data_IF_883200094144
#
_entry.id   IF_883200094144
#
_cell.length_a   1.000
_cell.length_b   1.000
_cell.length_c   1.000
_cell.angle_alpha   90.00
_cell.angle_beta   90.00
_cell.angle_gamma   90.00
#
_symmetry.space_group_name_H-M   'P 1'
#
loop_
_entity.id
_entity.type
_entity.pdbx_description
1 polymer ?
#
# COMPACT_ATOMS: atom_id res chain seq x y z
N UNK A 1 -21.45 5.85 -2.20
CA UNK A 1 -22.24 5.45 -3.65
C UNK A 1 -21.82 5.90 -4.79
N UNK A 2 -20.77 5.88 -5.08
CA UNK A 2 -20.26 6.87 -6.55
C UNK A 2 -20.55 6.08 -8.11
N UNK A 3 -21.34 6.03 -8.68
CA UNK A 3 -22.05 5.64 -9.72
C UNK A 3 -20.11 5.18 -10.43
N UNK A 4 -20.06 4.02 -11.05
CA UNK A 4 -19.35 4.00 -12.07
C UNK A 4 -19.83 4.19 -13.50
N UNK A 5 -19.42 5.00 -13.59
CA UNK A 5 -20.28 5.30 -15.87
C UNK A 5 -19.10 4.31 -16.62
N UNK A 6 -19.98 3.77 -16.79
CA UNK A 6 -19.45 2.74 -17.87
C UNK A 6 -20.01 3.15 -19.06
N UNK A 7 -18.77 4.03 -19.61
CA UNK A 7 -18.75 4.66 -21.11
C UNK A 7 -18.39 3.47 -22.16
N UNK A 8 -19.44 3.27 -22.98
CA UNK A 8 -19.34 2.29 -24.07
C UNK A 8 -18.79 3.19 -26.00
N UNK A 9 -17.53 2.78 -25.62
CA UNK A 9 -16.98 3.23 -26.57
C UNK A 9 -16.88 2.27 -28.35
N UNK A 10 -17.93 1.75 -28.54
CA UNK A 10 -17.69 1.32 -30.04
C UNK A 10 -17.26 1.93 -30.91
N UNK A 11 -16.19 1.20 -31.62
CA UNK A 11 -15.46 1.72 -32.21
C UNK A 11 -15.61 0.36 -33.22
N UNK A 12 -15.92 0.93 -34.41
CA UNK A 12 -16.65 -0.33 -35.51
C UNK A 12 -15.01 -0.39 -36.36
N UNK A 13 -14.52 -1.23 -36.19
CA UNK A 13 -13.77 -1.91 -37.46
C UNK A 13 -12.78 -2.86 -36.25
N UNK A 14 -12.81 -4.31 -36.87
CA UNK A 14 -11.61 -5.11 -36.46
C UNK A 14 -12.09 -5.83 -35.09
N UNK A 15 -12.74 -6.94 -34.60
CA UNK A 15 -12.93 -8.23 -34.23
C UNK A 15 -12.06 -8.20 -32.66
N UNK A 16 -12.43 -7.31 -31.81
CA UNK A 16 -12.18 -7.61 -30.47
C UNK A 16 -13.09 -6.58 -29.46
N UNK A 17 -13.40 -7.48 -29.20
CA UNK A 17 -14.49 -6.63 -27.96
C UNK A 17 -13.69 -6.21 -26.71
N UNK A 18 -12.81 -5.11 -26.64
CA UNK A 18 -12.00 -4.72 -25.53
C UNK A 18 -12.91 -3.83 -24.90
N UNK A 19 -13.30 -4.17 -23.97
CA UNK A 19 -14.63 -3.30 -23.03
C UNK A 19 -13.31 -2.68 -22.04
N UNK A 20 -13.43 -1.39 -21.88
CA UNK A 20 -12.67 -0.40 -21.04
C UNK A 20 -12.95 0.16 -20.27
N UNK A 21 -12.51 0.10 -18.85
CA UNK A 21 -13.55 1.12 -18.01
C UNK A 21 -12.27 2.14 -17.29
N UNK A 22 -12.40 3.04 -17.64
CA UNK A 22 -11.42 4.56 -17.58
C UNK A 22 -11.97 4.84 -16.07
N UNK A 23 -10.57 4.29 -14.90
CA UNK A 23 -10.86 4.98 -13.83
C UNK A 23 -9.38 5.47 -13.52
N UNK A 24 -9.48 6.72 -13.49
CA UNK A 24 -8.12 7.55 -13.09
C UNK A 24 -7.51 7.88 -14.57
N UNK A 25 -8.02 8.28 -15.92
CA UNK A 25 -7.76 8.69 -16.86
C UNK A 25 -6.98 7.72 -17.38
N UNK A 26 -6.83 6.16 -16.98
CA UNK A 26 -6.06 5.10 -17.69
C UNK A 26 -6.91 3.61 -17.97
N UNK A 27 -6.50 3.09 -18.82
CA UNK A 27 -7.20 1.69 -19.81
C UNK A 27 -7.20 0.65 -18.37
N UNK A 28 -8.13 0.06 -17.76
CA UNK A 28 -8.13 -0.75 -17.24
C UNK A 28 -8.42 -1.92 -18.42
N UNK A 29 -7.85 -3.02 -18.30
CA UNK A 29 -8.60 -4.27 -18.79
C UNK A 29 -9.76 -4.77 -18.04
N UNK A 30 -10.43 -5.11 -18.71
CA UNK A 30 -11.94 -5.91 -18.11
C UNK A 30 -11.56 -6.95 -16.97
N UNK A 31 -11.62 -6.96 -15.77
CA UNK A 31 -11.37 -8.06 -15.33
C UNK A 31 -12.17 -9.19 -14.78
N UNK A 32 -13.11 -9.32 -16.08
CA UNK A 32 -13.87 -10.57 -16.33
C UNK A 32 -13.30 -11.54 -16.95
N UNK A 33 -12.33 -11.59 -16.44
CA UNK A 33 -11.45 -12.75 -17.88
C UNK A 33 -10.37 -13.87 -16.81
N UNK A 34 -10.46 -12.88 -15.87
CA UNK A 34 -9.38 -13.96 -15.03
C UNK A 34 -10.39 -15.07 -14.49
N UNK A 35 -10.00 -16.54 -14.53
CA UNK A 35 -10.74 -17.49 -13.68
C UNK A 35 -10.59 -17.07 -12.33
N UNK A 36 -11.45 -18.25 -11.25
CA UNK A 36 -11.18 -17.93 -9.77
C UNK A 36 -9.57 -18.69 -9.34
N UNK A 37 -9.38 -19.97 -10.18
CA UNK A 37 -7.90 -20.36 -9.93
C UNK A 37 -6.73 -19.37 -10.53
N UNK A 38 -6.92 -18.32 -11.39
CA UNK A 38 -5.58 -17.46 -11.85
C UNK A 38 -5.96 -16.54 -10.52
N UNK A 39 -7.05 -15.90 -10.40
CA UNK A 39 -6.78 -14.99 -9.15
C UNK A 39 -6.23 -15.57 -7.92
N UNK A 40 -6.65 -17.03 -7.83
CA UNK A 40 -6.15 -17.42 -6.31
C UNK A 40 -4.35 -17.42 -6.75
N UNK A 41 -4.07 -18.03 -7.98
CA UNK A 41 -2.38 -17.94 -8.44
C UNK A 41 -2.29 -16.95 -8.35
N UNK A 42 -2.47 -15.97 -9.08
CA UNK A 42 -2.03 -14.08 -8.09
C UNK A 42 -1.67 -13.46 -7.20
N UNK A 43 -2.75 -13.77 -6.18
CA UNK A 43 -2.86 -13.68 -4.70
C UNK A 43 -2.02 -14.40 -3.78
N UNK A 44 -1.55 -15.96 -3.94
CA UNK A 44 -0.19 -16.62 -3.65
C UNK A 44 0.99 -16.23 -3.81
N UNK A 45 1.02 -15.35 -5.64
CA UNK A 45 2.41 -15.31 -6.28
C UNK A 45 2.65 -13.68 -5.42
N UNK A 46 1.63 -12.46 -4.99
CA UNK A 46 1.50 -11.60 -4.91
C UNK A 46 2.09 -11.75 -3.03
N UNK A 47 1.68 -12.77 -2.52
CA UNK A 47 2.10 -12.88 -0.49
C UNK A 47 2.79 -13.56 -0.83
N UNK A 48 3.83 -14.19 -1.83
CA UNK A 48 4.75 -14.93 -1.55
C UNK A 48 6.10 -14.40 -2.04
N UNK A 49 6.08 -13.19 -3.07
CA UNK A 49 7.03 -12.57 -3.45
C UNK A 49 6.96 -11.22 -2.24
N UNK A 50 6.03 -10.97 -1.50
CA UNK A 50 5.97 -10.13 -0.57
C UNK A 50 6.78 -9.81 1.09
N UNK A 51 6.50 -11.41 0.86
CA UNK A 51 7.72 -12.48 2.20
C UNK A 51 8.86 -12.32 1.49
N UNK A 52 9.39 -12.90 0.00
CA UNK A 52 10.95 -13.47 -0.12
C UNK A 52 11.69 -12.43 -0.61
N UNK A 53 11.07 -11.62 -1.34
CA UNK A 53 11.38 -11.09 -2.54
C UNK A 53 12.19 -11.61 -3.66
N UNK A 54 11.53 -12.89 -4.21
CA UNK A 54 12.22 -13.86 -4.77
C UNK A 54 11.21 -14.19 -5.63
N UNK A 55 11.14 -14.63 -7.19
CA UNK A 55 10.87 -14.53 -8.46
C UNK A 55 10.04 -15.70 -8.08
N UNK A 56 9.16 -16.32 -8.44
CA UNK A 56 7.59 -17.14 -7.78
C UNK A 56 7.75 -18.16 -8.32
N UNK A 57 7.75 -19.47 -8.42
CA UNK A 57 8.24 -20.19 -9.48
C UNK A 57 6.72 -21.44 -9.37
N UNK A 58 6.01 -22.32 -10.42
CA UNK A 58 5.31 -23.01 -9.88
C UNK A 58 5.45 -24.00 -8.56
N UNK A 59 6.55 -24.38 -8.24
CA UNK A 59 7.01 -25.40 -7.47
C UNK A 59 7.20 -24.84 -5.96
N UNK A 60 7.28 -23.24 -6.14
CA UNK A 60 7.38 -22.66 -4.86
C UNK A 60 5.82 -22.86 -4.32
N UNK A 61 4.80 -22.43 -5.11
CA UNK A 61 3.55 -22.13 -4.97
C UNK A 61 3.11 -23.54 -4.55
N UNK A 62 3.46 -24.92 -4.87
CA UNK A 62 2.51 -25.71 -4.35
C UNK A 62 3.32 -26.30 -2.88
N UNK A 63 4.63 -25.98 -3.14
CA UNK A 63 5.30 -25.83 -1.43
C UNK A 63 4.62 -25.35 -0.40
N UNK A 64 4.03 -23.87 -1.02
CA UNK A 64 3.64 -22.97 0.53
C UNK A 64 1.95 -23.12 0.18
N UNK A 65 1.51 -23.31 -0.78
CA UNK A 65 0.08 -23.56 -0.53
C UNK A 65 -0.91 -24.92 -1.13
N UNK A 66 -1.85 -24.87 -0.99
CA UNK A 66 -3.03 -26.25 -0.83
C UNK A 66 -3.34 -25.70 -2.51
N UNK A 67 -3.04 -25.92 -3.75
CA UNK A 67 -3.51 -26.19 -4.89
C UNK A 67 -3.59 -27.37 -5.54
N UNK A 68 -4.82 -27.84 -6.12
CA UNK A 68 -5.41 -29.19 -6.32
C UNK A 68 -4.85 -29.29 -7.81
N UNK A 69 -4.16 -28.73 -8.24
CA UNK A 69 -3.68 -29.29 -9.61
C UNK A 69 -1.67 -29.37 -9.48
N UNK A 70 -1.39 -30.10 -10.72
CA UNK A 70 -0.02 -29.66 -10.80
C UNK A 70 0.72 -28.44 -11.27
N UNK A 71 2.26 -28.68 -10.97
CA UNK A 71 3.01 -27.64 -11.15
C UNK A 71 2.65 -27.22 -12.65
N UNK A 72 2.62 -28.37 -13.92
CA UNK A 72 2.29 -27.87 -14.98
C UNK A 72 1.65 -27.31 -15.39
N UNK A 73 0.08 -27.55 -14.55
CA UNK A 73 -1.12 -26.55 -14.74
C UNK A 73 -0.99 -24.68 -14.19
N UNK A 74 -0.34 -25.22 -13.44
CA UNK A 74 -0.22 -23.45 -12.11
C UNK A 74 1.01 -22.85 -13.17
N UNK A 75 1.39 -23.22 -13.95
CA UNK A 75 2.76 -22.59 -15.26
C UNK A 75 2.29 -22.23 -16.38
N UNK A 76 0.99 -23.07 -16.43
CA UNK A 76 0.19 -22.50 -17.50
C UNK A 76 -0.49 -21.62 -17.56
N UNK A 77 -1.35 -21.68 -16.26
CA UNK A 77 -2.15 -20.26 -16.48
C UNK A 77 -1.19 -19.27 -15.64
N UNK A 78 -0.04 -19.32 -15.11
CA UNK A 78 1.05 -18.48 -15.17
C UNK A 78 1.31 -17.55 -15.84
N UNK A 79 1.68 -18.11 -17.00
CA UNK A 79 1.78 -17.73 -18.33
C UNK A 79 0.55 -16.81 -18.94
N UNK A 80 -0.43 -17.51 -19.03
CA UNK A 80 -2.19 -16.81 -19.36
C UNK A 80 -1.39 -15.77 -18.59
N UNK A 81 -1.38 -15.27 -16.78
CA UNK A 81 -1.16 -14.02 -16.38
C UNK A 81 -0.16 -13.26 -16.87
N UNK A 82 0.55 -13.74 -17.17
CA UNK A 82 1.86 -13.03 -18.02
C UNK A 82 1.09 -12.68 -19.21
N UNK A 83 0.84 -13.12 -20.42
CA UNK A 83 0.19 -12.53 -21.02
C UNK A 83 -0.72 -11.76 -20.94
N UNK A 84 -1.38 -11.45 -20.11
CA UNK A 84 -2.26 -10.86 -19.58
C UNK A 84 -1.91 -9.37 -18.69
N UNK A 85 -0.39 -9.30 -18.38
CA UNK A 85 0.30 -8.40 -18.25
C UNK A 85 0.04 -8.12 -16.62
N UNK A 86 -0.68 -9.23 -15.79
CA UNK A 86 -0.44 -9.17 -14.32
C UNK A 86 0.75 -9.62 -13.80
N UNK A 87 1.47 -10.62 -14.44
CA UNK A 87 2.83 -10.65 -13.73
C UNK A 87 3.77 -10.76 -15.00
N UNK A 88 4.90 -10.90 -14.90
CA UNK A 88 6.06 -10.98 -15.64
C UNK A 88 7.10 -11.39 -15.16
N UNK A 89 8.28 -12.35 -16.29
CA UNK A 89 9.13 -12.83 -16.11
C UNK A 89 11.05 -12.16 -16.17
N UNK A 90 11.38 -12.03 -15.14
CA UNK A 90 12.43 -11.11 -15.32
C UNK A 90 13.50 -11.94 -15.80
N UNK A 91 13.49 -12.80 -16.07
CA UNK A 91 14.85 -13.82 -16.85
C UNK A 91 14.18 -15.09 -17.20
N UNK A 92 14.66 -15.76 -17.81
CA UNK A 92 14.00 -17.06 -18.78
C UNK A 92 13.83 -18.41 -18.03
N UNK A 93 14.83 -18.54 -17.02
CA UNK A 93 14.64 -19.26 -16.21
C UNK A 93 13.87 -19.27 -14.67
N UNK A 94 13.94 -17.91 -14.55
CA UNK A 94 13.24 -17.07 -13.26
C UNK A 94 11.84 -17.76 -12.69
N UNK A 95 11.33 -17.46 -11.79
CA UNK A 95 9.56 -17.40 -11.55
C UNK A 95 9.41 -16.07 -12.28
N UNK A 96 7.69 -15.65 -11.79
CA UNK A 96 7.42 -14.74 -11.90
C UNK A 96 7.44 -13.85 -10.83
N UNK A 97 7.05 -12.82 -11.44
CA UNK A 97 6.68 -11.22 -10.01
C UNK A 97 5.84 -10.54 -10.54
N UNK A 98 4.68 -9.88 -9.62
CA UNK A 98 3.74 -8.92 -9.80
C UNK A 98 4.29 -7.35 -10.69
N UNK A 99 3.33 -7.53 -11.74
CA UNK A 99 3.26 -6.19 -12.40
C UNK A 99 2.82 -4.82 -11.86
N UNK A 100 2.61 -3.73 -11.71
CA UNK A 100 2.16 -2.91 -10.96
C UNK A 100 0.29 -2.75 -11.34
N UNK A 101 0.39 -3.43 -12.97
CA UNK A 101 -1.50 -3.84 -12.44
C UNK A 101 -1.31 -5.33 -11.98
N UNK A 102 -0.65 -6.04 -11.65
CA UNK A 102 -1.12 -7.14 -11.27
C UNK A 102 -1.48 -6.68 -9.78
N UNK A 103 -0.27 -6.12 -9.12
CA UNK A 103 -0.27 -5.45 -7.36
C UNK A 103 -2.15 -4.95 -7.58
N UNK A 104 -2.49 -3.92 -8.11
CA UNK A 104 -3.69 -3.14 -8.65
C UNK A 104 -4.74 -4.05 -8.47
N UNK A 105 -5.03 -5.22 -9.15
CA UNK A 105 -5.91 -5.86 -9.10
C UNK A 105 -6.16 -6.77 -7.95
N UNK A 106 -4.68 -7.00 -7.28
CA UNK A 106 -4.59 -7.84 -5.82
C UNK A 106 -5.28 -7.13 -4.51
N UNK A 107 -4.87 -5.87 -5.04
CA UNK A 107 -5.74 -4.55 -3.91
C UNK A 107 -7.45 -4.47 -3.99
N UNK A 108 -7.58 -4.24 -5.18
CA UNK A 108 -8.88 -4.30 -5.77
C UNK A 108 -9.97 -5.22 -4.88
N UNK A 109 -9.64 -6.38 -5.63
CA UNK A 109 -10.38 -7.17 -5.63
C UNK A 109 -9.65 -8.89 -4.40
N UNK A 110 -8.87 -8.90 -4.03
CA UNK A 110 -8.03 -10.18 -3.26
C UNK A 110 -7.79 -9.43 -2.13
N UNK A 111 -7.08 -8.47 -1.97
CA UNK A 111 -6.94 -8.14 -0.49
C UNK A 111 -8.13 -8.06 0.36
N UNK A 112 -8.14 -8.63 1.80
CA UNK A 112 -8.74 -8.60 2.42
C UNK A 112 -8.31 -7.68 3.16
N UNK A 113 -9.71 -7.14 4.11
CA UNK A 113 -9.54 -6.58 5.39
C UNK A 113 -8.56 -7.14 6.39
N UNK A 114 -7.73 -6.39 6.68
CA UNK A 114 -6.77 -7.38 7.89
C UNK A 114 -6.33 -6.68 8.79
N UNK A 115 -7.32 -7.01 10.31
CA UNK A 115 -7.35 -6.45 10.32
C UNK A 115 -5.89 -6.49 11.75
N UNK A 116 -5.32 -5.63 12.43
CA UNK A 116 -4.04 -5.49 12.94
C UNK A 116 -3.99 -6.32 14.45
N UNK A 117 -3.02 -6.62 14.43
CA UNK A 117 -2.88 -7.89 15.57
C UNK A 117 -2.99 -6.95 17.01
N UNK A 118 -3.85 -7.84 18.14
CA UNK A 118 -3.67 -7.58 18.82
C UNK A 118 -2.50 -6.76 19.87
N UNK A 119 -1.33 -6.71 19.58
CA UNK A 119 -0.41 -7.00 20.23
C UNK A 119 0.23 -5.25 19.39
N UNK A 120 0.06 -5.38 17.58
CA UNK A 120 0.30 -3.76 17.26
C UNK A 120 -1.17 -2.78 17.84
N UNK A 121 -1.93 -2.98 18.22
CA UNK A 121 -3.21 -2.05 18.62
C UNK A 121 -2.76 -1.84 19.84
N UNK A 122 -2.49 -2.65 21.04
CA UNK A 122 -2.13 -1.99 22.48
C UNK A 122 -0.36 -1.31 22.30
N UNK A 123 0.14 -1.56 21.06
CA UNK A 123 1.36 -1.13 21.17
C UNK A 123 1.14 0.72 20.60
N UNK A 124 0.49 0.18 19.44
CA UNK A 124 -0.31 2.14 18.89
C UNK A 124 -1.07 2.92 20.27
N UNK A 125 -1.45 2.20 20.84
CA UNK A 125 -2.45 2.80 21.90
C UNK A 125 -1.64 3.52 23.04
N UNK A 126 -0.70 2.35 23.72
CA UNK A 126 0.46 2.74 24.55
C UNK A 126 1.20 3.72 24.12
N UNK A 127 2.06 3.32 22.82
CA UNK A 127 2.49 4.87 22.32
C UNK A 127 2.32 6.47 22.30
N UNK A 128 1.09 5.97 22.21
CA UNK A 128 0.16 7.61 21.59
C UNK A 128 -0.13 8.60 22.95
N UNK A 129 -0.58 7.24 23.97
CA UNK A 129 -0.67 7.70 25.59
C UNK A 129 0.53 8.82 26.32
N UNK A 130 1.80 7.73 26.05
CA UNK A 130 3.26 8.32 26.33
C UNK A 130 3.01 9.34 25.52
N UNK A 131 3.22 9.51 24.24
CA UNK A 131 2.74 10.77 23.42
C UNK A 131 2.20 12.21 23.87
N UNK A 132 0.89 11.78 24.24
CA UNK A 132 -0.11 12.65 24.91
C UNK A 132 0.45 13.42 26.40
N UNK A 133 0.79 12.74 27.02
CA UNK A 133 1.06 12.59 28.58
C UNK A 133 2.55 13.63 28.54
N UNK A 134 3.42 13.40 27.65
CA UNK A 134 5.01 14.23 27.64
C UNK A 134 4.82 15.22 26.81
N UNK A 135 3.09 15.56 26.46
CA UNK A 135 3.30 16.42 25.42
C UNK A 135 4.48 16.60 23.82
N UNK A 136 4.48 15.55 23.78
CA UNK A 136 5.56 14.82 22.43
C UNK A 136 5.00 15.59 21.19
N UNK A 137 6.33 16.30 20.04
CA UNK A 137 5.80 16.38 18.85
C UNK A 137 4.87 15.14 18.50
N UNK A 138 4.08 15.25 18.24
CA UNK A 138 3.29 14.13 18.03
C UNK A 138 3.05 13.57 16.93
N UNK A 139 3.21 14.30 15.80
CA UNK A 139 3.87 14.13 14.11
C UNK A 139 4.82 13.05 14.21
N UNK A 140 6.35 13.41 14.91
CA UNK A 140 7.53 12.95 14.72
C UNK A 140 7.31 11.49 15.40
N UNK A 141 6.48 11.26 16.52
CA UNK A 141 6.33 10.20 17.31
C UNK A 141 5.52 9.68 16.66
N UNK A 142 4.70 9.73 16.09
CA UNK A 142 3.74 8.93 14.68
C UNK A 142 4.75 8.39 13.67
N UNK A 143 5.57 9.17 13.27
CA UNK A 143 6.15 8.85 11.73
C UNK A 143 6.99 7.54 11.78
N UNK A 144 7.67 7.85 13.67
CA UNK A 144 8.56 6.51 14.40
C UNK A 144 7.99 5.54 14.35
N UNK A 145 6.62 5.69 15.14
CA UNK A 145 5.77 4.33 15.61
C UNK A 145 5.28 3.35 14.30
N UNK A 146 4.99 4.47 13.26
CA UNK A 146 4.36 3.56 12.06
C UNK A 146 5.34 2.98 11.32
N UNK A 147 6.50 3.70 11.15
CA UNK A 147 8.20 3.33 10.58
C UNK A 147 8.16 1.86 11.24
N UNK A 148 8.32 1.79 12.52
CA UNK A 148 8.63 0.70 13.14
C UNK A 148 7.95 -0.79 12.83
N UNK A 149 6.58 -0.46 12.64
CA UNK A 149 5.27 -1.61 12.41
C UNK A 149 4.96 -1.84 11.03
N UNK A 150 5.67 -0.97 10.49
CA UNK A 150 5.22 -1.13 8.92
C UNK A 150 6.76 -1.50 8.06
N UNK A 151 7.67 -1.27 8.89
CA UNK A 151 9.20 -1.86 8.35
C UNK A 151 9.52 -0.64 6.94
N UNK A 152 8.47 0.33 6.65
CA UNK A 152 8.78 1.25 6.04
C UNK A 152 9.13 2.68 6.15
N UNK A 153 9.35 3.51 5.32
CA UNK A 153 9.46 5.12 5.31
C UNK A 153 7.85 5.39 5.66
N UNK A 154 7.62 6.39 7.01
CA UNK A 154 6.44 6.92 7.45
C UNK A 154 6.68 8.18 7.39
N UNK A 155 5.77 9.06 7.30
CA UNK A 155 5.17 10.33 6.86
C UNK A 155 4.27 10.74 7.93
N UNK A 156 4.28 11.76 8.76
CA UNK A 156 3.23 12.11 9.62
C UNK A 156 3.44 13.56 10.00
N UNK A 157 2.33 14.51 9.69
CA UNK A 157 2.08 15.84 9.97
C UNK A 157 0.78 16.47 10.21
N UNK A 158 0.68 17.60 10.43
CA UNK A 158 -0.32 18.92 9.93
C UNK A 158 0.14 19.70 9.46
N UNK A 159 -0.67 19.78 7.97
CA UNK A 159 -0.97 20.22 7.11
C UNK A 159 -1.28 21.72 7.14
N UNK A 160 -2.04 22.30 8.30
CA UNK A 160 -2.23 23.36 8.53
C UNK A 160 -1.53 23.85 9.27
N UNK A 161 -0.50 23.91 9.64
CA UNK A 161 0.98 23.71 10.57
C UNK A 161 2.10 24.02 9.79
N UNK A 162 2.28 23.57 8.74
CA UNK A 162 3.46 22.99 7.79
C UNK A 162 4.54 22.32 8.73
N UNK A 163 3.57 21.83 9.34
CA UNK A 163 4.79 20.68 10.62
C UNK A 163 4.56 19.25 9.78
N UNK A 164 5.50 18.59 9.24
CA UNK A 164 5.81 17.14 8.57
C UNK A 164 7.03 16.39 9.41
N UNK A 165 7.04 15.74 9.28
CA UNK A 165 7.82 14.33 10.17
C UNK A 165 8.19 13.46 8.97
N UNK A 166 9.48 12.44 8.43
CA UNK A 166 9.26 11.68 8.12
C UNK A 166 10.35 10.10 9.20
N UNK A 167 10.46 9.29 9.21
CA UNK A 167 10.96 8.46 9.84
C UNK A 167 10.82 6.51 8.96
N UNK A 168 12.20 6.65 8.95
CA UNK A 168 12.68 4.84 8.57
C UNK A 168 12.75 5.34 7.18
N UNK A 169 13.38 6.43 6.34
CA UNK A 169 14.82 6.29 5.68
C UNK A 169 15.43 5.06 5.16
N UNK A 170 16.50 4.68 6.37
CA UNK A 170 17.13 3.44 6.37
C UNK A 170 16.67 2.25 6.25
N UNK A 171 15.16 2.19 6.57
CA UNK A 171 14.27 0.61 7.04
C UNK A 171 14.19 0.63 5.08
N UNK A 172 13.34 2.01 4.51
CA UNK A 172 13.73 1.90 2.62
C UNK A 172 14.67 1.51 2.10
N UNK A 173 16.27 2.74 2.62
CA UNK A 173 17.20 2.02 1.38
C UNK A 173 17.70 0.68 1.81
N UNK A 174 17.87 -0.09 3.15
CA UNK A 174 18.18 -0.88 3.27
C UNK A 174 17.04 -2.27 2.65
N UNK A 175 16.07 -2.16 1.42
CA UNK A 175 15.66 -2.85 0.72
C UNK A 175 15.83 -3.31 -0.57
N UNK A 176 16.14 -4.52 -1.02
CA UNK A 176 16.80 -5.14 -1.99
C UNK A 176 16.73 -4.09 -3.27
N UNK A 177 15.06 -3.73 -3.70
CA UNK A 177 14.80 -2.96 -4.85
C UNK A 177 15.54 -1.34 -4.96
N UNK A 178 16.19 -1.36 -3.81
CA UNK A 178 17.16 0.57 -3.78
C UNK A 178 18.39 0.25 -3.65
N UNK A 179 19.07 -0.73 -4.25
CA UNK A 179 20.46 -1.01 -4.32
C UNK A 179 21.35 -0.13 -4.89
N UNK A 180 20.73 0.17 -6.21
CA UNK A 180 21.40 1.01 -7.19
C UNK A 180 21.12 2.01 -7.32
N UNK A 181 22.58 2.42 -7.21
CA UNK A 181 23.01 3.88 -6.93
C UNK A 181 21.62 5.11 -7.26
N UNK A 182 21.61 4.83 -8.76
CA UNK A 182 20.67 5.88 -9.79
C UNK A 182 19.46 5.67 -9.08
N UNK A 183 19.31 4.92 -8.93
CA UNK A 183 17.50 4.26 -8.30
C UNK A 183 17.61 5.03 -6.72
N UNK A 184 18.58 5.09 -5.82
CA UNK A 184 18.96 5.70 -4.89
C UNK A 184 19.12 7.32 -4.43
N UNK A 185 19.80 8.17 -5.55
CA UNK A 185 19.70 9.45 -5.68
C UNK A 185 18.45 9.94 -5.97
N UNK A 186 18.00 9.53 -6.87
CA UNK A 186 16.70 9.70 -7.21
C UNK A 186 15.53 9.34 -6.31
N UNK A 187 15.86 8.43 -5.33
CA UNK A 187 14.65 8.15 -4.40
C UNK A 187 14.75 9.44 -2.71
N UNK A 188 16.24 9.60 -3.03
CA UNK A 188 16.76 10.83 -2.47
C UNK A 188 16.15 12.04 -2.63
N UNK A 189 16.51 12.60 -3.47
CA UNK A 189 16.15 13.94 -4.02
C UNK A 189 15.20 13.67 -3.73
N UNK A 190 13.90 13.11 -4.44
CA UNK A 190 12.27 13.46 -4.09
C UNK A 190 11.84 13.19 -2.81
N UNK A 191 12.91 12.58 -2.18
CA UNK A 191 12.22 12.68 -0.50
C UNK A 191 12.91 13.79 0.12
N UNK A 192 13.97 14.33 -0.17
CA UNK A 192 13.95 15.57 0.27
C UNK A 192 13.34 16.70 0.10
N UNK A 193 12.05 16.36 -1.04
CA UNK A 193 11.51 17.73 -1.11
C UNK A 193 10.18 16.69 -0.58
N UNK A 194 9.70 15.88 -0.45
CA UNK A 194 8.61 14.77 -0.18
C UNK A 194 7.17 15.63 0.72
N UNK A 195 7.53 16.71 1.60
CA UNK A 195 6.66 17.81 2.36
C UNK A 195 6.17 18.40 1.60
N UNK A 196 6.96 19.17 0.59
CA UNK A 196 6.20 20.05 -0.38
C UNK A 196 5.21 19.57 -1.45
N UNK A 197 5.78 18.41 -2.05
CA UNK A 197 5.12 17.11 -2.86
C UNK A 197 3.91 16.74 -2.19
N UNK A 198 3.30 15.96 -0.76
CA UNK A 198 2.65 15.85 -0.16
C UNK A 198 1.61 16.44 0.02
N UNK A 199 1.93 17.67 0.23
CA UNK A 199 1.13 18.51 0.46
C UNK A 199 0.48 18.99 -0.81
N UNK A 200 0.73 19.58 -1.77
CA UNK A 200 -0.13 19.31 -2.98
C UNK A 200 -0.75 18.07 -3.82
N UNK A 201 -0.86 17.18 -3.03
CA UNK A 201 -1.18 15.52 -3.28
C UNK A 201 -2.51 15.88 -2.33
N UNK A 202 -2.44 16.16 -0.98
CA UNK A 202 -3.61 16.47 -0.23
C UNK A 202 -4.84 16.85 -0.70
N UNK A 203 -4.37 18.27 -1.14
CA UNK A 203 -5.52 18.99 -1.72
C UNK A 203 -6.33 18.27 -2.73
N UNK A 204 -6.14 17.31 -3.66
CA UNK A 204 -6.79 16.55 -4.23
C UNK A 204 -7.01 15.26 -3.45
N UNK A 205 -6.81 14.81 -2.44
CA UNK A 205 -7.45 13.81 -2.14
C UNK A 205 -8.87 13.66 -1.38
N UNK A 206 -9.72 12.60 -1.65
CA UNK A 206 -11.29 13.07 -0.68
C UNK A 206 -10.58 13.06 0.95
N UNK A 207 -11.75 14.05 1.50
CA UNK A 207 -11.15 13.64 3.23
C UNK A 207 -11.52 12.41 3.84
N UNK A 208 -10.80 11.78 4.52
CA UNK A 208 -11.07 10.81 5.39
C UNK A 208 -11.16 9.27 4.72
N UNK A 209 -10.40 9.24 3.39
CA UNK A 209 -10.63 8.46 2.61
C UNK A 209 -8.89 7.65 2.56
N UNK A 210 -8.69 6.21 2.67
CA UNK A 210 -7.38 6.04 2.61
C UNK A 210 -7.00 6.02 0.82
N UNK A 211 -5.70 6.39 0.52
CA UNK A 211 -5.30 5.57 -0.75
C UNK A 211 -4.38 4.84 -0.83
N UNK A 212 -4.20 4.57 -1.94
CA UNK A 212 -2.88 3.31 -2.66
C UNK A 212 -2.69 3.31 -3.82
N UNK A 213 -1.39 4.29 -3.83
CA UNK A 213 -0.75 4.48 -5.08
C UNK A 213 0.34 3.21 -5.72
N UNK A 214 0.06 2.86 -6.80
CA UNK A 214 1.46 1.55 -6.82
C UNK A 214 2.42 2.21 -8.17
N UNK A 215 3.68 2.06 -8.25
CA UNK A 215 4.77 1.99 -8.59
C UNK A 215 4.12 3.62 -9.72
N UNK A 216 3.51 3.43 -10.96
CA UNK A 216 3.75 4.48 -12.04
C UNK A 216 2.23 5.30 -11.67
N UNK A 217 1.26 4.98 -10.53
CA UNK A 217 0.33 5.67 -10.14
C UNK A 217 0.50 6.89 -9.22
N UNK A 218 1.51 7.25 -8.68
CA UNK A 218 1.93 7.74 -7.91
C UNK A 218 1.99 8.95 -8.22
N UNK A 219 1.62 9.30 -7.42
CA UNK A 219 1.68 11.31 -8.45
C UNK A 219 2.57 12.46 -7.70
N UNK A 220 3.69 11.33 -7.46
CA UNK A 220 5.08 12.05 -6.94
C UNK A 220 6.05 11.47 -8.02
N UNK A 221 6.86 12.29 -9.00
CA UNK A 221 7.88 11.89 -9.40
C UNK A 221 8.93 11.47 -8.66
N UNK A 222 9.88 10.58 -9.62
CA UNK A 222 10.77 9.83 -8.59
C UNK A 222 10.46 8.54 -7.68
N UNK A 223 9.32 8.41 -7.49
CA UNK A 223 8.82 7.35 -6.68
C UNK A 223 8.29 6.29 -6.98
N UNK A 224 8.35 6.25 -8.82
CA UNK A 224 8.02 5.07 -9.48
C UNK A 224 8.22 3.77 -9.02
N UNK A 225 9.17 3.41 -8.74
CA UNK A 225 9.39 2.16 -7.77
C UNK A 225 8.86 1.88 -6.33
N UNK A 226 8.29 2.99 -6.14
CA UNK A 226 8.00 2.55 -4.54
C UNK A 226 6.27 2.32 -4.84
N UNK A 227 5.32 2.06 -3.84
CA UNK A 227 3.70 2.12 -3.67
C UNK A 227 4.18 3.19 -1.88
N UNK A 228 2.51 3.60 -2.32
CA UNK A 228 2.45 4.46 -1.01
C UNK A 228 0.76 4.53 -0.82
N UNK A 229 0.62 4.09 0.50
CA UNK A 229 -0.62 4.36 1.59
C UNK A 229 -0.20 5.54 2.19
N UNK A 230 -1.38 6.52 2.06
CA UNK A 230 -1.92 7.84 2.67
C UNK A 230 -3.55 8.26 2.67
N UNK A 231 -3.31 8.75 3.72
CA UNK A 231 -5.22 8.82 4.65
C UNK A 231 -4.60 10.56 5.16
N UNK A 232 -5.50 11.65 4.21
CA UNK A 232 -5.88 12.37 5.52
C UNK A 232 -6.71 12.20 6.45
N UNK A 233 -6.57 13.43 7.45
CA UNK A 233 -7.53 12.67 8.63
C UNK A 233 -7.56 14.17 9.30
N UNK A 234 -8.46 14.70 10.35
CA UNK A 234 -8.83 16.13 10.94
C UNK A 234 -8.00 15.74 12.24
N UNK A 235 -7.49 15.93 12.89
CA UNK A 235 -7.33 15.71 14.35
C UNK A 235 -8.15 16.36 15.31
N UNK A 236 -8.58 16.62 17.09
CA UNK A 236 -9.10 16.89 17.79
C UNK A 236 -9.36 18.21 18.33
N UNK A 237 -8.75 19.06 17.40
CA UNK A 237 -8.69 20.25 16.94
C UNK A 237 -9.75 20.75 15.71
N UNK A 238 -9.70 19.90 15.13
CA UNK A 238 -10.12 19.83 13.41
C UNK A 238 -8.57 20.58 12.40
N UNK A 239 -7.66 20.39 12.80
CA UNK A 239 -6.50 20.88 11.80
C UNK A 239 -6.61 19.29 11.09
N UNK A 240 -5.98 19.56 9.91
CA UNK A 240 -5.54 19.02 8.68
C UNK A 240 -4.32 18.18 8.77
N UNK A 241 -4.17 16.87 8.72
CA UNK A 241 -3.20 16.30 9.32
C UNK A 241 -3.28 14.55 8.02
N UNK A 242 -1.88 14.62 8.10
CA UNK A 242 -1.75 13.12 7.26
C UNK A 242 -0.77 12.17 7.61
N UNK A 243 -1.55 11.00 7.23
CA UNK A 243 -0.28 10.02 7.18
C UNK A 243 0.05 9.59 6.27
N UNK A 244 0.97 9.24 5.95
CA UNK A 244 1.57 8.07 4.67
C UNK A 244 2.62 6.91 4.64
N UNK A 245 3.12 5.92 4.36
CA UNK A 245 3.63 4.71 4.62
C UNK A 245 4.40 4.72 2.79
N UNK A 246 5.15 5.18 2.72
CA UNK A 246 5.89 4.73 1.41
C UNK A 246 7.03 3.78 1.51
N UNK A 247 6.72 2.60 0.47
CA UNK A 247 7.74 1.60 0.78
C UNK A 247 7.92 1.25 -0.79
N UNK A 248 8.58 -0.13 -0.82
CA UNK A 248 8.64 -0.90 -1.78
C UNK A 248 7.17 -1.32 -2.65
N UNK A 249 6.91 -1.82 -4.04
CA UNK A 249 5.62 -2.48 -4.60
C UNK A 249 5.21 -3.39 -4.07
N UNK A 250 6.28 -4.32 -3.87
CA UNK A 250 6.08 -5.71 -2.77
C UNK A 250 5.71 -5.63 -1.49
N UNK A 251 5.51 -4.32 -0.39
CA UNK A 251 5.01 -3.98 0.69
C UNK A 251 3.90 -4.85 1.08
N UNK A 252 3.53 -4.87 2.46
CA UNK A 252 1.96 -5.66 2.94
C UNK A 252 1.09 -4.85 2.56
N UNK A 253 0.22 -4.17 1.58
CA UNK A 253 -0.83 -3.87 1.62
C UNK A 253 -1.75 -3.35 2.33
N UNK A 254 -2.29 -4.86 3.18
CA UNK A 254 -3.38 -4.97 3.89
C UNK A 254 -3.05 -4.55 5.16
N UNK A 255 -1.91 -5.07 5.84
CA UNK A 255 -1.16 -4.34 6.89
C UNK A 255 -1.28 -2.71 6.95
N UNK A 256 -0.43 -2.38 5.87
CA UNK A 256 -0.21 -0.72 5.92
C UNK A 256 -1.53 0.19 6.21
N UNK A 257 -2.28 -0.73 5.14
CA UNK A 257 -3.96 0.27 5.21
C UNK A 257 -4.24 -0.02 6.72
N UNK A 258 -4.31 -0.86 7.18
CA UNK A 258 -4.51 -1.02 8.65
C UNK A 258 -4.16 -0.17 9.80
N UNK A 259 -2.65 -0.31 9.31
CA UNK A 259 -1.76 1.08 10.48
C UNK A 259 -2.58 2.22 10.40
N UNK A 260 -2.38 2.77 8.77
CA UNK A 260 -2.87 3.93 8.91
C UNK A 260 -4.19 4.40 9.15
N UNK A 261 -5.29 3.42 9.03
CA UNK A 261 -7.01 3.93 9.37
C UNK A 261 -6.59 3.29 10.53
N UNK A 262 -6.02 2.70 11.41
CA UNK A 262 -6.32 2.76 13.31
C UNK A 262 -5.57 3.83 13.87
N UNK A 263 -4.58 4.18 12.97
CA UNK A 263 -3.54 5.44 13.83
C UNK A 263 -4.61 6.72 13.78
N UNK A 264 -5.12 7.01 11.90
CA UNK A 264 -6.20 7.74 12.02
C UNK A 264 -7.30 8.04 12.94
N UNK A 265 -8.12 6.90 12.67
CA UNK A 265 -8.76 6.66 14.17
C UNK A 265 -8.57 7.27 15.81
N UNK A 266 -6.68 7.03 16.13
CA UNK A 266 -6.79 7.19 16.93
C UNK A 266 -6.29 8.65 17.36
N UNK A 267 -5.84 9.37 16.52
CA UNK A 267 -5.32 11.12 16.02
C UNK A 267 -6.72 11.64 16.17
N UNK A 268 -7.93 11.40 15.55
CA UNK A 268 -9.32 12.27 15.02
C UNK A 268 -10.45 11.89 16.17
N UNK A 269 -10.13 10.70 17.33
CA UNK A 269 -11.05 10.22 18.87
C UNK A 269 -10.82 11.15 19.61
N UNK A 270 -11.64 11.62 20.09
CA UNK A 270 -11.78 12.10 21.37
C UNK A 270 -11.97 11.07 22.86
N UNK A 271 -11.00 10.12 22.32
CA UNK A 271 -11.09 8.98 23.07
C UNK A 271 -10.45 9.46 24.43
N UNK A 272 -11.48 9.69 25.76
CA UNK A 272 -10.47 9.71 26.65
C UNK A 272 -10.26 8.90 27.62
N UNK A 273 -8.70 8.67 27.71
CA UNK A 273 -7.99 7.55 28.20
C UNK A 273 -7.88 7.98 29.66
N UNK A 274 -8.48 6.88 30.62
CA UNK A 274 -7.78 7.21 31.85
C UNK A 274 -6.97 5.73 32.02
N UNK A 275 -5.74 6.27 33.14
CA UNK A 275 -5.18 4.92 33.56
C UNK A 275 -5.72 5.10 34.79
N UNK A 276 -5.85 4.19 35.40
CA UNK A 276 -5.16 4.08 36.87
C UNK A 276 -4.71 2.47 37.38
N UNK A 277 -3.37 3.13 37.41
CA UNK A 277 -2.24 1.89 37.95
C UNK A 277 -1.65 1.20 36.42
N UNK A 278 -1.99 -0.11 36.47
CA UNK A 278 -1.44 -0.82 35.15
C UNK A 278 -2.68 -1.39 34.31
N UNK A 279 -3.91 -0.57 34.79
CA UNK A 279 -5.36 -1.20 33.70
C UNK A 279 -5.62 0.12 32.96
N UNK A 280 -5.56 0.30 31.41
CA UNK A 280 -6.12 0.85 30.52
C UNK A 280 -7.77 1.52 30.13
N UNK A 281 -8.74 2.17 30.46
CA UNK A 281 -9.34 2.45 30.08
C UNK A 281 -10.09 3.16 29.16
N UNK A 282 -10.50 2.83 27.89
CA UNK A 282 -10.74 3.32 27.02
C UNK A 282 -12.14 4.08 27.33
N UNK A 283 -12.53 5.08 27.32
CA UNK A 283 -13.94 6.05 27.72
C UNK A 283 -14.04 6.59 26.19
N UNK A 284 -14.87 6.21 25.48
CA UNK A 284 -15.97 7.18 24.55
C UNK A 284 -16.78 8.43 24.58
#
# INVERSE_FOLDING_TARGET
MTECQIIFILYADVRCTEFVCLRYGRRVPLINLMTERQKHILSAVVELYTETALPVGSQALLAHFDFPVSAATLRSDMVALEKAEYLYQPHTSAGRIPTDAGYRIYVEEMMGDKDLSREDQRRLQKELLIMRAKQARMGRSTAKLLSALSGNLAVSGIIDKDEMYDFGMKELLEKPEFQEIDELCRLVETLDSLDEKLDGLIVKLADGETHIFIGDENPIDGINNCSMVVAPYHNKKGERGMLAIIGPKRMDYAKNKSLIEYMKKLLSSSLTIIVTGNIIYVIR
#
